data_IF_313435288771
#
_entry.id   IF_313435288771
#
_cell.length_a   1.000
_cell.length_b   1.000
_cell.length_c   1.000
_cell.angle_alpha   90.00
_cell.angle_beta   90.00
_cell.angle_gamma   90.00
#
_symmetry.space_group_name_H-M   'P 1'
#
loop_
_entity.id
_entity.type
_entity.pdbx_description
1 polymer ?
#
# COMPACT_ATOMS: atom_id res chain seq x y z
N UNK A 1 -4.67 -29.59 -24.79
CA UNK A 1 -4.12 -28.58 -24.90
C UNK A 1 -2.49 -28.75 -24.24
N UNK A 2 -1.69 -28.44 -25.16
CA UNK A 2 -0.14 -28.35 -24.99
C UNK A 2 -0.03 -27.63 -23.77
N UNK A 3 0.30 -27.89 -22.61
CA UNK A 3 0.98 -26.95 -21.44
C UNK A 3 2.85 -27.24 -21.43
N UNK A 4 3.50 -26.25 -21.56
CA UNK A 4 5.14 -26.22 -21.43
C UNK A 4 5.46 -25.23 -19.98
N UNK A 5 5.78 -25.61 -19.13
CA UNK A 5 6.38 -24.80 -18.14
C UNK A 5 7.74 -24.28 -18.37
N UNK A 6 7.98 -23.18 -18.87
CA UNK A 6 9.69 -22.33 -19.05
C UNK A 6 10.26 -21.59 -17.85
N UNK A 7 10.60 -21.17 -18.06
CA UNK A 7 11.71 -19.80 -17.22
C UNK A 7 11.45 -18.32 -17.87
N UNK A 8 11.61 -17.93 -17.08
CA UNK A 8 11.01 -16.28 -17.65
C UNK A 8 12.32 -15.86 -18.67
N UNK A 9 12.38 -15.52 -19.78
CA UNK A 9 12.46 -14.73 -20.77
C UNK A 9 12.04 -13.42 -21.31
N UNK A 10 13.22 -12.49 -21.69
CA UNK A 10 12.80 -11.16 -21.94
C UNK A 10 11.30 -10.69 -23.16
N UNK A 11 10.40 -11.87 -23.90
CA UNK A 11 9.43 -11.60 -24.53
C UNK A 11 8.53 -11.96 -23.69
N UNK A 12 8.48 -12.11 -22.45
CA UNK A 12 7.44 -12.67 -21.40
C UNK A 12 7.41 -11.71 -20.29
N UNK A 13 8.17 -10.69 -20.33
CA UNK A 13 8.81 -9.86 -19.11
C UNK A 13 7.62 -9.18 -19.29
N UNK A 14 7.02 -8.50 -20.39
CA UNK A 14 5.67 -7.57 -19.69
C UNK A 14 4.29 -8.69 -19.97
N UNK A 15 3.83 -9.49 -20.97
CA UNK A 15 2.71 -10.32 -20.81
C UNK A 15 2.62 -10.61 -19.78
N UNK A 16 3.82 -11.50 -18.68
CA UNK A 16 3.51 -11.70 -17.35
C UNK A 16 3.47 -10.90 -16.10
N UNK A 17 3.82 -9.73 -16.27
CA UNK A 17 3.37 -8.62 -15.45
C UNK A 17 1.96 -8.45 -15.76
N UNK A 18 1.06 -8.50 -17.19
CA UNK A 18 -0.38 -7.90 -17.10
C UNK A 18 -0.69 -9.18 -16.84
N UNK A 19 -0.58 -10.44 -16.96
CA UNK A 19 -0.96 -11.42 -16.59
C UNK A 19 -1.46 -11.11 -14.89
N UNK A 20 -0.35 -10.82 -14.11
CA UNK A 20 -0.14 -10.97 -12.58
C UNK A 20 -1.41 -9.72 -12.59
N UNK A 21 -0.96 -8.57 -13.10
CA UNK A 21 -2.02 -6.89 -12.64
C UNK A 21 -3.31 -7.65 -13.04
N UNK A 22 -3.91 -8.13 -14.05
CA UNK A 22 -5.04 -8.89 -14.77
C UNK A 22 -5.38 -9.58 -13.09
N UNK A 23 -5.22 -10.69 -12.59
CA UNK A 23 -5.57 -11.80 -11.80
C UNK A 23 -5.66 -10.73 -10.74
N UNK A 24 -4.87 -10.13 -9.82
CA UNK A 24 -4.47 -9.40 -9.04
C UNK A 24 -5.87 -8.53 -8.58
N UNK A 25 -6.56 -7.74 -9.92
CA UNK A 25 -7.37 -6.87 -10.27
C UNK A 25 -8.40 -7.40 -9.76
N UNK A 26 -8.76 -8.74 -10.52
CA UNK A 26 -10.10 -9.50 -9.96
C UNK A 26 -10.89 -10.44 -9.32
N UNK A 27 -9.25 -10.87 -8.21
CA UNK A 27 -9.26 -11.49 -7.40
C UNK A 27 -9.23 -10.69 -6.29
N UNK A 28 -8.63 -9.80 -5.96
CA UNK A 28 -8.38 -8.37 -4.84
C UNK A 28 -9.12 -6.95 -5.17
N UNK A 29 -7.97 -6.37 -5.69
CA UNK A 29 -8.42 -5.21 -6.07
C UNK A 29 -7.36 -4.56 -7.01
N UNK A 30 -7.76 -3.17 -7.93
CA UNK A 30 -6.77 -2.76 -8.78
C UNK A 30 -5.53 -2.15 -7.96
N UNK A 31 -5.71 -1.57 -6.83
CA UNK A 31 -4.71 -1.01 -6.38
C UNK A 31 -3.19 -2.21 -5.63
N UNK A 32 -4.00 -3.47 -4.77
CA UNK A 32 -2.99 -4.28 -4.73
C UNK A 32 -2.77 -5.01 -5.97
N UNK A 33 -3.46 -5.35 -7.10
CA UNK A 33 -2.38 -5.51 -8.51
C UNK A 33 -1.94 -4.67 -9.08
N UNK A 34 -1.34 -3.66 -8.48
CA UNK A 34 -0.48 -2.42 -8.43
C UNK A 34 0.76 -2.25 -8.12
N UNK A 35 0.23 -2.89 -6.81
CA UNK A 35 1.16 -3.54 -5.52
C UNK A 35 2.27 -4.57 -5.74
N UNK A 36 1.38 -5.72 -6.18
CA UNK A 36 2.21 -6.90 -6.40
C UNK A 36 3.01 -6.67 -7.98
N UNK A 37 2.22 -5.77 -8.94
CA UNK A 37 2.97 -5.62 -9.90
C UNK A 37 4.26 -4.91 -9.72
N UNK A 38 4.40 -3.57 -9.24
CA UNK A 38 5.30 -3.10 -8.36
C UNK A 38 6.71 -3.94 -7.96
N UNK A 39 6.08 -4.72 -6.97
CA UNK A 39 6.84 -5.53 -6.38
C UNK A 39 7.64 -6.99 -7.38
N UNK A 40 6.85 -7.60 -7.93
CA UNK A 40 7.84 -8.33 -9.58
C UNK A 40 8.78 -7.58 -9.84
N UNK A 41 8.67 -6.15 -10.55
CA UNK A 41 9.34 -5.35 -10.95
C UNK A 41 10.81 -4.89 -10.01
N UNK A 42 10.19 -4.55 -8.61
CA UNK A 42 11.33 -4.22 -7.73
C UNK A 42 12.05 -5.48 -7.72
N UNK A 43 11.64 -6.60 -7.11
CA UNK A 43 12.32 -8.10 -7.20
C UNK A 43 13.08 -8.05 -8.30
N UNK A 44 12.90 -8.18 -9.66
CA UNK A 44 13.78 -7.90 -10.58
C UNK A 44 14.42 -6.72 -10.80
N UNK A 45 14.92 -5.94 -10.13
CA UNK A 45 15.53 -5.04 -10.09
C UNK A 45 16.54 -5.41 -9.24
N UNK A 46 16.23 -6.26 -8.33
CA UNK A 46 17.00 -6.05 -7.12
C UNK A 46 18.04 -7.28 -6.92
N UNK A 47 19.00 -7.86 -5.95
CA UNK A 47 19.79 -8.87 -5.47
C UNK A 47 19.13 -10.23 -5.96
N UNK A 48 17.88 -9.61 -5.54
CA UNK A 48 16.92 -11.57 -5.06
C UNK A 48 16.70 -12.04 -6.36
N UNK A 49 16.45 -11.44 -7.70
CA UNK A 49 15.63 -11.67 -8.43
C UNK A 49 16.40 -13.38 -8.81
N UNK A 50 15.75 -14.10 -9.21
CA UNK A 50 16.09 -15.43 -9.95
C UNK A 50 15.74 -15.98 -11.22
N UNK A 51 16.15 -15.25 -12.53
CA UNK A 51 15.50 -15.50 -13.92
C UNK A 51 14.69 -17.26 -14.19
N UNK A 52 15.90 -18.28 -13.36
CA UNK A 52 15.89 -19.68 -13.37
C UNK A 52 14.35 -20.13 -12.85
N UNK A 53 13.94 -19.01 -12.02
CA UNK A 53 13.28 -19.79 -10.96
C UNK A 53 12.08 -18.18 -10.66
N UNK A 54 11.54 -17.56 -12.07
CA UNK A 54 10.65 -17.10 -12.85
C UNK A 54 9.67 -18.07 -13.11
N UNK A 55 8.37 -18.31 -13.56
CA UNK A 55 8.42 -19.38 -14.26
C UNK A 55 6.84 -19.17 -14.96
N UNK A 56 6.65 -19.45 -16.14
CA UNK A 56 4.88 -19.33 -16.53
C UNK A 56 4.79 -20.72 -17.33
N UNK A 57 3.73 -20.74 -17.26
CA UNK A 57 3.17 -22.02 -18.39
C UNK A 57 2.16 -21.46 -19.37
N UNK A 58 2.74 -21.82 -20.35
CA UNK A 58 2.20 -21.56 -22.19
C UNK A 58 1.56 -22.66 -22.58
N UNK A 59 0.78 -22.21 -22.97
CA UNK A 59 -0.19 -22.99 -24.47
C UNK A 59 0.73 -23.15 -25.97
N UNK A 60 0.43 -24.67 -26.93
CA UNK A 60 0.76 -24.26 -28.35
C UNK A 60 0.83 -23.03 -28.89
N UNK A 61 0.72 -22.30 -28.22
CA UNK A 61 0.04 -20.45 -29.22
C UNK A 61 1.21 -19.60 -28.47
N UNK A 62 1.69 -20.19 -27.12
CA UNK A 62 2.65 -19.22 -26.38
C UNK A 62 1.85 -17.97 -25.96
N UNK A 63 0.61 -18.43 -25.57
CA UNK A 63 -0.11 -17.85 -24.87
C UNK A 63 -0.01 -17.49 -23.07
N UNK A 64 0.30 -17.24 -22.01
CA UNK A 64 0.84 -17.27 -20.78
C UNK A 64 -0.46 -17.75 -20.17
N UNK A 65 -0.88 -19.06 -19.65
CA UNK A 65 -1.89 -19.45 -18.78
C UNK A 65 -1.65 -19.27 -16.90
N UNK A 66 -0.44 -19.23 -16.63
CA UNK A 66 0.00 -19.23 -15.38
C UNK A 66 1.38 -18.61 -14.99
N UNK A 67 1.52 -17.99 -13.99
CA UNK A 67 2.52 -17.67 -13.24
C UNK A 67 3.17 -18.22 -12.04
N UNK A 68 4.59 -18.23 -12.01
CA UNK A 68 4.58 -18.12 -10.32
C UNK A 68 6.49 -17.67 -10.45
N UNK A 69 6.86 -16.96 -9.30
CA UNK A 69 7.96 -16.45 -8.92
C UNK A 69 8.51 -17.28 -7.50
N UNK A 70 9.89 -17.27 -7.65
CA UNK A 70 10.38 -17.55 -6.56
C UNK A 70 11.53 -16.46 -6.66
N UNK A 71 11.61 -15.83 -5.18
CA UNK A 71 13.39 -15.19 -5.40
C UNK A 71 13.92 -15.57 -3.80
N UNK A 72 14.67 -14.70 -3.74
CA UNK A 72 15.89 -15.40 -2.76
C UNK A 72 15.21 -14.63 -1.80
N UNK A 73 15.20 -14.73 -0.30
CA UNK A 73 14.62 -14.28 0.79
C UNK A 73 15.17 -14.48 1.93
N UNK A 74 15.29 -13.70 2.77
CA UNK A 74 16.53 -13.59 3.80
C UNK A 74 15.46 -13.13 4.98
N UNK A 75 15.92 -14.06 6.47
CA UNK A 75 15.22 -13.65 7.88
C UNK A 75 16.13 -13.21 8.36
N UNK A 76 16.43 -11.57 8.78
CA UNK A 76 17.18 -10.87 9.91
C UNK A 76 18.44 -11.25 8.87
N UNK A 77 18.71 -10.63 7.72
CA UNK A 77 20.36 -10.91 7.05
C UNK A 77 20.62 -12.30 6.80
N UNK A 78 19.81 -12.96 7.20
CA UNK A 78 20.45 -14.66 7.48
C UNK A 78 19.66 -15.79 6.29
N UNK A 79 20.23 -16.84 5.87
CA UNK A 79 19.92 -17.68 4.63
C UNK A 79 19.28 -17.61 3.37
N UNK A 80 20.00 -16.21 3.24
CA UNK A 80 19.83 -15.28 1.63
C UNK A 80 19.82 -16.87 0.11
N UNK A 81 21.06 -17.67 0.43
CA UNK A 81 21.46 -18.33 -0.45
C UNK A 81 20.93 -19.94 -0.11
N UNK A 82 20.22 -20.32 1.14
CA UNK A 82 19.18 -21.53 1.53
C UNK A 82 17.48 -20.94 1.21
N UNK A 83 16.86 -20.08 1.16
CA UNK A 83 15.87 -19.69 1.69
C UNK A 83 14.84 -18.91 0.27
N UNK A 84 14.16 -19.14 0.13
CA UNK A 84 13.05 -18.81 -1.08
C UNK A 84 11.97 -18.07 -0.62
N UNK A 85 11.55 -17.19 -1.36
CA UNK A 85 9.84 -16.97 -0.76
C UNK A 85 9.05 -17.04 -2.41
N UNK A 86 8.05 -17.47 -1.85
CA UNK A 86 7.39 -17.94 -3.20
C UNK A 86 5.85 -16.90 -3.68
N UNK A 87 6.38 -15.47 -4.05
CA UNK A 87 5.76 -14.28 -4.53
C UNK A 87 5.85 -13.59 -5.46
N UNK A 88 4.76 -13.54 -6.74
CA UNK A 88 3.37 -13.86 -6.42
C UNK A 88 3.26 -15.44 -7.68
N UNK A 89 1.95 -16.12 -7.17
CA UNK A 89 1.12 -16.93 -8.04
C UNK A 89 0.22 -16.37 -8.95
N UNK A 90 -0.31 -16.40 -10.33
CA UNK A 90 -1.14 -16.16 -10.79
C UNK A 90 -1.86 -16.85 -11.96
N UNK A 91 -2.78 -17.32 -12.02
CA UNK A 91 -3.40 -18.52 -13.06
C UNK A 91 -4.83 -17.70 -13.90
N UNK A 92 -4.97 -17.35 -15.01
CA UNK A 92 -5.92 -16.90 -15.52
C UNK A 92 -7.23 -17.39 -14.92
N UNK A 93 -8.24 -16.26 -14.74
CA UNK A 93 -9.41 -16.69 -14.08
C UNK A 93 -9.78 -17.79 -15.13
N UNK A 94 -10.34 -18.07 -16.28
CA UNK A 94 -10.66 -18.98 -16.93
C UNK A 94 -9.99 -20.51 -17.25
N UNK A 95 -9.06 -20.42 -16.52
CA UNK A 95 -8.15 -21.60 -16.58
C UNK A 95 -7.58 -22.21 -15.15
N UNK A 96 -8.37 -21.20 -14.11
CA UNK A 96 -8.36 -21.80 -12.47
C UNK A 96 -8.75 -22.96 -12.20
N UNK A 97 -8.77 -24.14 -11.62
CA UNK A 97 -9.14 -25.56 -11.26
C UNK A 97 -8.74 -26.27 -12.02
N UNK A 98 -7.69 -25.88 -12.93
CA UNK A 98 -6.83 -26.93 -14.06
C UNK A 98 -5.47 -27.65 -13.38
N UNK A 99 -5.00 -27.44 -12.52
CA UNK A 99 -3.84 -27.66 -11.38
C UNK A 99 -2.71 -26.83 -11.95
N UNK A 100 -3.11 -26.04 -12.54
CA UNK A 100 -1.86 -25.29 -13.58
C UNK A 100 -0.95 -24.12 -12.37
N UNK A 101 -1.55 -23.55 -11.31
CA UNK A 101 -0.73 -23.28 -10.24
C UNK A 101 -0.27 -24.55 -9.10
N UNK A 102 -0.55 -25.88 -9.72
CA UNK A 102 -0.03 -26.97 -8.61
C UNK A 102 1.63 -27.22 -9.75
N UNK A 103 0.90 -27.23 -10.73
CA UNK A 103 2.23 -28.17 -11.59
C UNK A 103 3.26 -27.09 -11.56
N UNK A 104 3.09 -25.71 -11.80
CA UNK A 104 3.91 -24.60 -11.87
C UNK A 104 5.06 -24.68 -10.41
N UNK A 105 4.31 -24.63 -8.97
CA UNK A 105 4.62 -25.09 -7.67
C UNK A 105 5.88 -26.06 -7.44
N UNK A 106 5.25 -26.65 -8.27
CA UNK A 106 6.02 -28.63 -8.03
C UNK A 106 6.76 -28.32 -8.87
N UNK A 107 7.18 -27.96 -10.34
CA UNK A 107 8.40 -27.72 -11.09
C UNK A 107 8.96 -26.63 -10.50
N UNK A 108 8.79 -25.39 -9.54
CA UNK A 108 9.86 -24.80 -9.37
C UNK A 108 10.20 -25.53 -7.80
N UNK A 109 9.55 -26.43 -7.16
CA UNK A 109 10.16 -26.54 -5.51
C UNK A 109 11.27 -28.15 -6.59
N UNK A 110 11.56 -28.48 -7.36
CA UNK A 110 12.05 -29.20 -7.94
C UNK A 110 13.44 -28.42 -8.28
N UNK A 111 13.38 -27.45 -9.03
CA UNK A 111 14.39 -27.05 -9.43
C UNK A 111 14.95 -25.90 -8.64
N UNK A 112 14.57 -25.43 -7.34
CA UNK A 112 15.00 -24.54 -6.67
C UNK A 112 15.76 -25.50 -5.41
N UNK A 113 15.51 -26.85 -5.40
CA UNK A 113 16.27 -28.33 -4.94
C UNK A 113 17.50 -28.20 -5.75
N UNK A 114 17.02 -28.15 -7.03
CA UNK A 114 18.31 -28.73 -7.51
C UNK A 114 19.30 -27.68 -7.58
N UNK A 115 19.32 -26.27 -7.43
CA UNK A 115 19.78 -25.02 -7.67
C UNK A 115 20.34 -25.03 -5.75
N UNK A 116 20.15 -25.94 -4.82
CA UNK A 116 20.45 -25.93 -3.81
C UNK A 116 19.87 -24.82 -2.53
N UNK A 117 18.71 -24.63 -3.25
CA UNK A 117 18.00 -23.69 -1.76
C UNK A 117 17.79 -24.94 -1.20
N UNK A 118 16.82 -24.54 -0.30
CA UNK A 118 16.78 -25.70 0.70
C UNK A 118 15.17 -25.70 1.57
N UNK A 119 14.32 -24.28 1.38
CA UNK A 119 13.35 -24.19 2.00
C UNK A 119 12.77 -22.89 1.28
N UNK A 120 11.12 -22.90 1.69
CA UNK A 120 10.23 -22.15 0.68
C UNK A 120 9.10 -21.60 1.49
N UNK A 121 9.28 -20.06 1.78
CA UNK A 121 8.34 -19.61 2.22
C UNK A 121 7.42 -18.99 1.67
N UNK A 122 5.87 -18.61 1.70
CA UNK A 122 4.95 -18.17 1.47
C UNK A 122 3.85 -17.77 2.23
N UNK A 123 3.11 -16.61 2.26
CA UNK A 123 1.96 -15.77 2.80
C UNK A 123 1.03 -16.24 1.62
N UNK A 124 -0.06 -16.48 2.36
CA UNK A 124 -1.56 -16.91 1.81
C UNK A 124 -2.37 -17.85 2.27
N UNK A 125 -3.32 -18.26 1.47
CA UNK A 125 -4.57 -19.45 2.22
C UNK A 125 -4.22 -20.85 2.25
N UNK A 126 -4.06 -21.26 3.44
CA UNK A 126 -3.21 -22.54 4.22
C UNK A 126 -4.17 -23.66 3.16
N UNK A 127 -4.85 -23.74 2.96
CA UNK A 127 -6.04 -24.81 1.86
C UNK A 127 -5.83 -24.57 1.02
N UNK A 128 -4.82 -23.64 0.44
CA UNK A 128 -4.29 -23.49 -1.15
C UNK A 128 -2.67 -24.34 -0.98
N UNK A 129 -2.37 -24.23 0.20
CA UNK A 129 -0.69 -24.58 0.17
C UNK A 129 -0.45 -26.26 0.87
N UNK A 130 -1.36 -26.18 1.78
CA UNK A 130 -1.01 -27.67 2.37
C UNK A 130 -0.72 -28.54 2.32
N UNK A 131 -1.81 -28.98 0.66
CA UNK A 131 -2.10 -30.01 -0.10
C UNK A 131 -0.46 -30.02 -0.31
N UNK A 132 0.25 -29.39 -0.68
CA UNK A 132 1.92 -29.05 -0.96
C UNK A 132 3.04 -29.37 -0.42
N UNK A 133 2.67 -29.66 0.82
CA UNK A 133 3.75 -30.10 1.41
C UNK A 133 3.81 -28.25 2.21
N UNK A 134 3.92 -27.74 2.10
CA UNK A 134 3.69 -26.27 3.81
C UNK A 134 3.17 -26.60 4.44
N UNK A 135 3.61 -26.19 5.99
CA UNK A 135 2.90 -26.34 7.02
C UNK A 135 3.14 -24.84 7.92
N UNK A 136 2.40 -24.28 9.06
CA UNK A 136 2.62 -23.15 9.34
C UNK A 136 4.15 -23.08 9.49
N UNK A 137 4.53 -21.71 9.15
CA UNK A 137 5.78 -20.76 9.53
C UNK A 137 6.80 -21.25 10.99
N UNK A 138 5.53 -20.75 12.34
CA UNK A 138 5.08 -20.11 13.75
C UNK A 138 5.83 -21.36 13.93
N UNK A 139 5.42 -22.76 13.83
CA UNK A 139 5.47 -24.24 14.23
C UNK A 139 7.35 -24.91 14.45
N UNK A 140 7.41 -23.90 13.31
CA UNK A 140 8.98 -24.70 13.06
C UNK A 140 10.10 -23.21 13.34
N UNK A 141 9.40 -22.50 13.85
CA UNK A 141 10.34 -21.29 15.09
C UNK A 141 10.63 -20.22 13.76
N UNK A 142 9.84 -19.91 12.86
CA UNK A 142 9.82 -18.94 11.53
C UNK A 142 8.75 -17.71 11.97
N UNK A 143 8.85 -16.78 12.53
CA UNK A 143 7.04 -15.80 12.79
C UNK A 143 7.75 -14.27 12.00
N UNK A 144 6.30 -14.36 11.62
CA UNK A 144 5.92 -13.12 11.48
C UNK A 144 6.75 -11.76 12.74
N UNK A 145 7.30 -10.95 11.73
CA UNK A 145 7.75 -9.48 11.98
C UNK A 145 6.10 -8.89 12.83
N UNK A 146 6.57 -7.69 13.28
CA UNK A 146 5.69 -6.75 14.40
C UNK A 146 4.87 -5.63 13.19
N UNK A 147 5.77 -6.16 11.73
CA UNK A 147 5.08 -4.84 10.64
C UNK A 147 4.11 -5.83 10.08
N UNK A 148 4.42 -7.26 10.08
CA UNK A 148 3.31 -8.02 9.32
C UNK A 148 1.65 -8.26 9.64
N UNK A 149 0.72 -8.16 9.12
CA UNK A 149 -0.41 -7.91 9.54
C UNK A 149 -0.94 -9.58 8.93
N UNK A 150 -0.79 -11.15 9.30
CA UNK A 150 -1.57 -11.84 8.91
C UNK A 150 -3.04 -11.93 8.98
N UNK A 151 -4.04 -12.39 8.62
CA UNK A 151 -5.19 -12.92 8.96
C UNK A 151 -5.32 -13.88 10.29
N UNK A 152 -4.26 -15.51 9.88
CA UNK A 152 -4.14 -15.82 10.63
C UNK A 152 -2.82 -16.72 10.83
N UNK A 153 -2.25 -16.71 12.25
CA UNK A 153 -0.77 -17.63 11.65
C UNK A 153 -0.46 -18.65 10.91
N UNK A 154 -1.30 -19.01 10.69
CA UNK A 154 -0.72 -20.05 9.94
C UNK A 154 -1.21 -20.06 8.52
N UNK A 155 -1.46 -18.45 8.24
CA UNK A 155 -1.12 -17.88 6.59
C UNK A 155 0.49 -17.72 6.31
N UNK A 156 1.62 -17.83 7.37
CA UNK A 156 2.39 -17.92 7.32
C UNK A 156 3.07 -19.30 7.26
N UNK A 157 3.52 -19.76 5.62
CA UNK A 157 4.16 -20.61 5.63
C UNK A 157 5.38 -21.41 5.55
N UNK A 158 5.89 -22.63 5.66
CA UNK A 158 7.41 -22.84 4.84
C UNK A 158 6.91 -24.14 4.81
N UNK A 159 7.81 -24.55 3.66
CA UNK A 159 8.00 -26.11 3.03
C UNK A 159 9.70 -26.28 2.83
N UNK A 160 9.90 -27.39 3.27
CA UNK A 160 11.25 -28.21 2.96
C UNK A 160 11.44 -28.76 1.78
N UNK A 161 12.35 -28.05 1.01
CA UNK A 161 12.86 -28.59 -0.60
C UNK A 161 13.48 -30.07 0.06
N UNK A 162 14.32 -29.96 1.14
CA UNK A 162 15.24 -31.17 1.59
C UNK A 162 14.85 -31.25 3.00
N UNK A 163 15.13 -32.54 3.46
CA UNK A 163 14.72 -33.15 4.64
C UNK A 163 15.55 -32.42 5.56
N UNK A 164 14.62 -32.08 7.10
CA UNK A 164 15.49 -31.20 7.65
C UNK A 164 16.52 -30.39 7.65
N UNK A 165 15.56 -28.86 6.60
CA UNK A 165 16.32 -28.22 6.08
C UNK A 165 15.91 -27.19 7.54
N UNK A 166 14.90 -27.14 7.96
CA UNK A 166 14.32 -26.05 8.52
C UNK A 166 15.02 -26.19 10.17
N UNK A 167 15.84 -27.01 10.70
CA UNK A 167 16.14 -27.14 12.23
C UNK A 167 17.28 -26.24 12.27
N UNK A 168 18.05 -25.98 11.43
CA UNK A 168 18.63 -24.46 11.97
C UNK A 168 18.58 -22.89 11.25
N UNK A 169 17.24 -23.10 10.32
CA UNK A 169 16.62 -21.46 10.21
C UNK A 169 15.10 -21.40 10.34
N UNK A 170 15.48 -20.07 11.69
CA UNK A 170 14.47 -19.51 12.01
C UNK A 170 14.55 -18.27 12.27
N UNK A 171 13.91 -17.69 12.64
CA UNK A 171 13.83 -15.78 13.26
C UNK A 171 12.49 -15.28 12.58
N UNK A 172 12.88 -14.11 12.75
CA UNK A 172 11.58 -13.23 11.91
C UNK A 172 11.83 -12.91 10.47
N UNK A 173 10.09 -12.87 9.97
CA UNK A 173 9.77 -12.56 8.91
C UNK A 173 9.69 -11.14 8.79
N UNK A 174 10.29 -10.23 7.81
CA UNK A 174 10.22 -8.78 7.76
C UNK A 174 10.33 -8.20 6.16
N UNK A 175 9.26 -7.44 5.65
CA UNK A 175 9.30 -7.21 4.53
C UNK A 175 9.51 -5.73 4.02
N UNK A 176 9.91 -4.98 5.42
CA UNK A 176 10.41 -3.96 4.99
C UNK A 176 11.58 -3.67 3.68
N UNK A 177 12.28 -4.51 3.98
CA UNK A 177 13.47 -4.16 2.82
C UNK A 177 13.03 -4.18 1.31
N UNK A 178 11.85 -4.42 1.36
CA UNK A 178 10.91 -4.18 -0.26
C UNK A 178 10.54 -2.56 -0.19
N UNK A 179 11.02 -1.58 -0.37
CA UNK A 179 10.58 -0.43 -1.30
C UNK A 179 9.16 -0.57 -1.36
N UNK A 180 8.44 -0.99 -1.92
CA UNK A 180 7.07 -1.55 -2.79
C UNK A 180 6.19 -1.62 -1.31
N UNK A 181 6.62 -2.51 -0.48
CA UNK A 181 5.98 -3.24 0.72
C UNK A 181 6.57 -1.96 1.74
N UNK A 182 6.99 -0.98 1.98
CA UNK A 182 7.27 -0.10 3.13
C UNK A 182 6.08 0.83 3.47
N UNK A 183 5.62 0.51 4.02
CA UNK A 183 4.39 1.40 5.12
C UNK A 183 4.15 2.93 4.58
N UNK A 184 5.44 3.64 4.12
CA UNK A 184 5.90 4.78 3.87
C UNK A 184 5.10 4.81 2.06
N UNK A 185 5.67 3.95 1.67
CA UNK A 185 5.20 3.85 -0.04
C UNK A 185 4.28 3.59 0.18
N UNK A 186 2.78 2.40 0.77
CA UNK A 186 1.63 2.28 0.98
C UNK A 186 1.28 3.73 1.00
N UNK A 187 1.51 4.54 1.67
CA UNK A 187 1.29 6.46 2.35
C UNK A 187 1.10 6.85 1.31
N UNK A 188 2.21 6.71 -0.03
CA UNK A 188 2.10 7.34 -0.93
C UNK A 188 1.07 7.61 -2.00
N UNK A 189 0.73 5.56 -2.14
CA UNK A 189 -0.80 5.19 -3.00
C UNK A 189 -2.02 6.17 -1.91
N UNK A 190 -2.01 6.36 -0.95
CA UNK A 190 -3.18 6.87 -0.51
C UNK A 190 -3.14 8.54 -0.69
N UNK A 191 -2.12 8.62 -0.49
CA UNK A 191 -1.80 10.22 -0.69
C UNK A 191 -2.28 10.57 -1.63
N UNK A 192 -1.36 10.28 -2.70
CA UNK A 192 -1.98 10.54 -4.53
C UNK A 192 -3.48 10.55 -4.61
N UNK A 193 -4.00 9.78 -4.00
CA UNK A 193 -5.14 9.81 -3.85
C UNK A 193 -6.62 10.94 -2.66
N UNK A 194 -5.87 10.62 -1.97
CA UNK A 194 -6.68 12.52 -1.52
C UNK A 194 -5.88 13.59 -2.08
N UNK A 195 -5.00 13.92 -3.03
CA UNK A 195 -4.49 14.87 -4.13
C UNK A 195 -5.26 14.58 -5.26
N UNK A 196 -6.14 13.28 -6.08
CA UNK A 196 -6.96 13.67 -7.36
C UNK A 196 -7.85 14.06 -6.65
N UNK A 197 -8.91 13.66 -5.38
CA UNK A 197 -10.07 14.29 -4.52
C UNK A 197 -9.54 15.51 -4.80
N UNK A 198 -8.64 16.05 -3.96
CA UNK A 198 -8.37 17.44 -3.72
C UNK A 198 -8.65 18.61 -4.71
N UNK A 199 -8.20 18.12 -5.91
CA UNK A 199 -8.31 18.69 -7.25
C UNK A 199 -9.16 18.34 -8.11
N UNK A 200 -10.35 17.48 -7.65
CA UNK A 200 -11.52 17.43 -8.27
C UNK A 200 -12.45 18.46 -7.65
N UNK A 201 -12.68 18.49 -5.87
CA UNK A 201 -13.39 19.15 -5.30
C UNK A 201 -13.08 20.44 -5.51
N UNK A 202 -11.81 21.27 -6.52
CA UNK A 202 -11.53 22.42 -6.50
C UNK A 202 -11.66 22.85 -8.34
N UNK A 203 -11.67 21.88 -9.48
CA UNK A 203 -12.48 22.01 -10.47
C UNK A 203 -14.24 21.70 -10.70
N UNK A 204 -14.78 21.46 -9.25
CA UNK A 204 -15.94 21.68 -8.80
C UNK A 204 -16.64 23.13 -8.22
N UNK A 205 -15.23 24.09 -7.89
CA UNK A 205 -15.55 25.22 -7.76
C UNK A 205 -15.62 25.29 -6.27
N UNK A 206 -15.11 24.41 -5.14
CA UNK A 206 -14.70 24.47 -4.37
C UNK A 206 -12.96 24.53 -3.66
N UNK A 207 -13.03 24.81 -2.37
CA UNK A 207 -11.85 24.41 -1.66
C UNK A 207 -11.15 23.14 -1.88
N UNK A 208 -9.65 23.02 -2.16
CA UNK A 208 -9.48 21.79 -3.47
C UNK A 208 -9.10 21.04 -2.03
N UNK A 209 -9.15 19.79 -1.15
CA UNK A 209 -9.34 19.23 -0.37
C UNK A 209 -9.66 17.95 -0.01
N UNK A 210 -9.28 16.64 0.15
CA UNK A 210 -9.38 15.31 0.07
C UNK A 210 -9.03 14.26 1.07
N UNK A 211 -9.99 13.35 1.29
CA UNK A 211 -9.90 12.61 2.20
C UNK A 211 -10.23 11.17 2.37
N UNK A 212 -9.15 10.25 3.05
CA UNK A 212 -9.77 9.07 2.93
C UNK A 212 -9.69 8.07 4.21
N UNK A 213 -10.66 7.65 4.36
CA UNK A 213 -10.29 6.12 5.43
C UNK A 213 -10.00 5.08 5.12
N UNK A 214 -8.87 4.01 5.25
CA UNK A 214 -8.11 3.09 5.06
C UNK A 214 -8.08 1.91 6.40
N UNK A 215 -8.43 0.56 5.87
CA UNK A 215 -8.51 -0.90 6.94
C UNK A 215 -7.95 -1.63 6.16
N UNK A 216 -7.12 -2.04 6.42
CA UNK A 216 -6.22 -3.13 6.35
C UNK A 216 -5.75 -3.29 4.50
N UNK A 217 -5.46 -2.06 4.34
CA UNK A 217 -5.13 -1.16 2.58
C UNK A 217 -6.24 -1.50 1.79
N UNK A 218 -7.53 -1.37 2.43
CA UNK A 218 -8.59 -1.32 1.15
C UNK A 218 -9.46 0.23 1.59
N UNK A 219 -9.49 0.84 0.55
CA UNK A 219 -10.11 2.10 0.69
C UNK A 219 -11.46 2.20 1.30
N UNK A 220 -12.28 2.31 2.48
CA UNK A 220 -13.24 1.88 3.13
C UNK A 220 -13.90 3.11 2.67
N UNK A 221 -14.20 4.70 2.86
CA UNK A 221 -14.63 5.78 2.35
C UNK A 221 -13.58 6.95 1.82
N UNK A 222 -14.08 7.35 0.62
CA UNK A 222 -13.41 8.74 0.20
C UNK A 222 -14.92 10.29 0.07
N UNK A 223 -14.14 11.13 0.87
CA UNK A 223 -14.48 12.39 0.41
C UNK A 223 -13.63 13.60 0.29
N UNK A 224 -14.61 14.33 -0.73
CA UNK A 224 -14.41 15.49 -1.45
C UNK A 224 -14.78 17.13 -0.14
N UNK A 225 -14.16 18.11 -0.67
CA UNK A 225 -14.35 19.25 0.18
C UNK A 225 -15.72 19.72 -0.78
N UNK A 226 -16.84 20.18 0.24
CA UNK A 226 -17.81 21.00 -0.21
C UNK A 226 -17.76 22.04 0.31
N UNK A 227 -16.76 22.60 0.98
CA UNK A 227 -17.05 24.05 1.45
C UNK A 227 -16.24 25.19 0.48
N UNK A 228 -16.80 26.34 0.62
CA UNK A 228 -16.18 27.41 -0.32
C UNK A 228 -16.98 28.41 0.60
N UNK A 229 -15.66 30.07 0.73
CA UNK A 229 -16.24 30.57 1.77
C UNK A 229 -17.66 31.55 1.06
N UNK A 230 -17.90 31.31 -0.70
CA UNK A 230 -18.93 32.29 -0.93
C UNK A 230 -20.39 31.24 -0.98
N UNK A 231 -20.25 29.76 -1.02
CA UNK A 231 -21.26 29.24 -1.01
C UNK A 231 -21.96 28.67 0.76
N UNK A 232 -20.64 28.13 1.28
CA UNK A 232 -21.34 27.74 2.72
C UNK A 232 -19.90 27.09 3.36
N UNK A 233 -19.12 27.46 4.56
CA UNK A 233 -18.16 27.67 5.43
C UNK A 233 -17.55 25.69 5.88
N UNK A 234 -19.17 25.14 5.77
CA UNK A 234 -18.73 23.81 6.32
C UNK A 234 -18.92 23.05 5.24
N UNK A 235 -18.05 21.77 5.58
CA UNK A 235 -18.14 20.88 4.82
C UNK A 235 -16.65 20.37 4.05
N UNK A 236 -15.95 20.84 5.13
CA UNK A 236 -14.15 20.24 4.74
C UNK A 236 -14.32 18.39 4.31
N UNK A 237 -13.02 18.35 3.71
CA UNK A 237 -12.99 17.15 3.42
C UNK A 237 -13.18 15.91 4.56
N UNK A 238 -12.53 16.08 5.47
CA UNK A 238 -12.59 14.96 7.20
C UNK A 238 -13.87 15.54 7.51
N UNK A 239 -14.52 16.75 7.51
CA UNK A 239 -15.83 16.16 7.98
C UNK A 239 -16.98 15.31 7.49
N UNK A 240 -16.84 15.48 6.21
CA UNK A 240 -17.83 15.14 5.19
C UNK A 240 -17.37 13.37 5.17
N UNK A 241 -15.77 13.09 5.43
CA UNK A 241 -15.56 11.26 6.05
C UNK A 241 -15.92 11.20 7.17
N UNK A 242 -15.52 11.89 8.16
CA UNK A 242 -16.35 11.79 9.40
C UNK A 242 -18.02 11.25 9.46
N UNK A 243 -18.44 11.83 8.56
CA UNK A 243 -20.06 12.00 8.89
C UNK A 243 -20.51 10.69 7.67
N UNK A 244 -19.74 10.36 6.62
CA UNK A 244 -20.31 9.31 5.75
C UNK A 244 -19.18 7.58 6.36
N UNK A 245 -18.68 7.83 7.83
CA UNK A 245 -18.30 6.89 8.80
C UNK A 245 -19.00 6.55 9.42
N UNK A 246 -19.64 7.70 10.64
CA UNK A 246 -20.17 7.68 11.56
C UNK A 246 -21.22 6.68 11.50
N UNK A 247 -21.45 5.75 12.45
CA UNK A 247 -22.48 4.73 12.76
C UNK A 247 -22.44 3.86 11.82
N UNK A 248 -21.76 3.67 10.73
CA UNK A 248 -21.49 3.40 9.55
C UNK A 248 -20.53 1.97 10.03
N UNK A 249 -19.51 2.23 10.42
CA UNK A 249 -18.36 1.06 10.89
C UNK A 249 -18.21 0.73 12.08
N UNK A 250 -17.73 -0.49 12.75
CA UNK A 250 -18.00 -0.42 14.42
C UNK A 250 -16.75 -0.04 14.75
N UNK A 251 -16.67 0.43 15.98
CA UNK A 251 -15.80 1.57 16.81
C UNK A 251 -14.14 0.24 16.73
N UNK A 252 -14.44 -0.70 16.82
CA UNK A 252 -12.86 -1.62 16.61
C UNK A 252 -12.33 -1.39 15.16
N UNK A 253 -13.31 -1.60 13.98
CA UNK A 253 -12.66 -1.19 12.74
C UNK A 253 -12.05 0.18 12.45
N UNK A 254 -12.76 1.12 13.39
CA UNK A 254 -12.62 2.69 13.06
C UNK A 254 -11.01 2.97 13.93
N UNK A 255 -10.82 2.31 14.80
CA UNK A 255 -9.62 2.02 16.13
C UNK A 255 -8.25 1.56 15.22
N UNK A 256 -8.70 0.59 14.23
CA UNK A 256 -7.70 0.13 13.49
C UNK A 256 -7.23 0.26 12.16
N UNK A 257 -7.78 1.35 11.68
CA UNK A 257 -7.83 2.27 10.34
C UNK A 257 -7.19 3.28 10.43
N UNK A 258 -7.04 3.86 9.37
CA UNK A 258 -5.63 5.36 8.95
C UNK A 258 -6.79 5.92 8.40
N UNK A 259 -6.80 7.43 8.85
CA UNK A 259 -7.14 8.09 7.82
C UNK A 259 -6.33 9.08 6.67
N UNK A 260 -6.65 8.99 6.10
CA UNK A 260 -5.51 9.72 5.01
C UNK A 260 -5.98 11.42 4.88
N UNK A 261 -5.89 12.45 4.70
CA UNK A 261 -6.02 13.64 4.35
C UNK A 261 -5.15 14.42 3.66
N UNK A 262 -5.26 15.14 2.37
CA UNK A 262 -4.58 16.12 1.32
C UNK A 262 -3.31 16.81 2.15
N UNK A 263 -4.36 17.83 3.17
CA UNK A 263 -3.47 18.43 4.29
C UNK A 263 -3.82 18.26 5.17
N UNK A 264 -2.54 18.70 6.48
CA UNK A 264 -3.02 18.36 7.80
C UNK A 264 -4.39 19.15 8.17
N UNK A 265 -5.09 18.15 8.99
CA UNK A 265 -6.26 18.88 9.07
C UNK A 265 -6.62 19.72 10.41
N UNK A 266 -6.97 20.69 10.20
CA UNK A 266 -7.65 21.70 11.34
C UNK A 266 -7.85 21.39 12.30
N UNK A 267 -7.75 22.17 13.71
CA UNK A 267 -7.93 21.77 14.98
C UNK A 267 -9.64 20.96 15.05
N UNK A 268 -10.22 21.79 14.26
CA UNK A 268 -11.61 21.37 13.68
C UNK A 268 -12.35 20.22 13.77
N UNK A 269 -11.72 19.80 12.12
CA UNK A 269 -11.81 18.39 11.67
C UNK A 269 -10.88 17.49 12.80
N UNK A 270 -9.93 17.83 13.36
CA UNK A 270 -8.94 16.70 14.35
C UNK A 270 -10.16 16.59 15.20
N UNK A 271 -10.68 17.22 15.75
CA UNK A 271 -11.78 16.85 17.03
C UNK A 271 -13.12 16.14 16.15
N UNK A 272 -13.40 16.19 15.37
CA UNK A 272 -14.12 15.33 14.23
C UNK A 272 -13.65 14.51 14.05
N UNK A 273 -12.72 13.68 13.81
CA UNK A 273 -11.86 12.80 13.61
C UNK A 273 -11.55 11.81 14.58
N UNK A 274 -11.56 12.36 15.79
CA UNK A 274 -11.33 11.82 16.95
C UNK A 274 -12.75 11.06 17.22
N UNK A 275 -13.85 12.10 17.23
CA UNK A 275 -14.79 11.36 17.59
C UNK A 275 -15.17 10.08 16.70
N UNK A 276 -15.11 9.75 15.71
CA UNK A 276 -14.79 8.58 15.07
C UNK A 276 -13.67 7.08 16.04
N UNK A 277 -13.27 7.27 16.94
CA UNK A 277 -12.09 6.65 17.47
C UNK A 277 -10.72 6.14 16.68
N UNK A 278 -10.53 6.82 15.46
CA UNK A 278 -9.46 6.64 15.13
C UNK A 278 -8.40 7.10 15.48
N UNK A 279 -7.44 5.97 15.29
CA UNK A 279 -5.83 6.60 16.08
C UNK A 279 -4.73 7.04 15.55
N UNK A 280 -5.17 6.93 13.67
CA UNK A 280 -3.76 7.13 13.11
C UNK A 280 -4.14 8.08 11.86
N UNK A 281 -3.48 9.18 11.96
CA UNK A 281 -4.02 10.16 10.65
C UNK A 281 -2.88 10.62 9.67
N UNK A 282 -2.72 10.36 8.93
CA UNK A 282 -1.77 10.82 7.62
C UNK A 282 -1.84 12.17 7.11
N UNK A 283 -0.92 13.04 6.67
CA UNK A 283 -1.41 13.60 6.51
C UNK A 283 -0.17 14.45 4.69
N UNK A 284 -0.78 14.97 3.55
CA UNK A 284 -0.04 15.15 2.73
C UNK A 284 0.60 16.47 2.50
N UNK A 285 0.55 17.41 2.42
CA UNK A 285 0.68 19.15 3.05
C UNK A 285 0.86 19.45 4.34
N UNK A 286 1.90 19.90 5.01
CA UNK A 286 1.71 20.64 6.20
C UNK A 286 1.19 22.24 6.31
N UNK A 287 0.31 22.25 7.40
CA UNK A 287 0.39 23.34 8.20
C UNK A 287 1.63 24.57 7.50
N UNK A 288 2.81 24.45 7.35
CA UNK A 288 3.51 25.07 7.55
C UNK A 288 3.98 24.92 5.67
N UNK A 289 3.91 24.41 5.28
CA UNK A 289 3.72 24.53 3.58
C UNK A 289 2.29 25.02 3.32
N UNK A 290 1.46 24.86 3.47
CA UNK A 290 0.05 25.44 3.25
C UNK A 290 0.06 26.83 3.83
N UNK A 291 0.51 27.29 4.87
CA UNK A 291 1.16 28.95 5.17
C UNK A 291 1.36 29.87 4.15
N UNK A 292 2.02 29.24 2.85
CA UNK A 292 2.39 30.06 2.33
C UNK A 292 1.58 30.54 1.34
N UNK A 293 0.54 29.96 1.16
CA UNK A 293 -0.97 30.03 0.27
C UNK A 293 -2.22 30.82 1.49
N UNK A 294 -1.94 31.27 2.63
CA UNK A 294 -2.48 32.10 3.92
C UNK A 294 -2.38 33.13 4.10
N UNK A 295 -2.83 34.14 4.71
CA UNK A 295 -2.54 35.26 4.66
C UNK A 295 -1.96 35.59 6.01
N UNK A 296 -2.09 34.41 6.84
CA UNK A 296 -1.07 34.39 8.09
C UNK A 296 0.36 33.36 8.26
N UNK A 297 1.28 33.03 9.37
CA UNK A 297 1.50 32.23 9.28
C UNK A 297 1.54 31.23 10.12
N UNK A 298 1.92 29.73 9.70
CA UNK A 298 1.96 28.52 10.64
C UNK A 298 1.80 28.60 12.23
N UNK A 299 0.77 28.59 12.90
CA UNK A 299 1.16 28.91 14.51
C UNK A 299 1.77 27.31 15.04
N UNK A 300 2.65 27.16 15.79
CA UNK A 300 3.09 25.77 16.49
C UNK A 300 2.11 25.15 17.36
N UNK A 301 1.16 24.90 17.20
CA UNK A 301 0.54 23.94 17.86
C UNK A 301 0.41 23.01 18.14
N UNK A 302 0.80 22.15 19.16
CA UNK A 302 1.02 20.71 19.93
C UNK A 302 -0.41 20.16 19.75
N UNK A 303 -0.70 19.45 18.49
CA UNK A 303 -1.95 18.75 18.41
C UNK A 303 -1.94 17.46 18.97
N UNK A 304 -0.91 17.05 19.09
CA UNK A 304 -1.32 15.46 19.50
C UNK A 304 -1.16 15.53 21.26
N UNK A 305 -0.51 16.96 21.78
CA UNK A 305 -0.30 17.40 23.56
C UNK A 305 -2.21 17.51 23.53
N UNK A 306 -2.62 18.81 22.61
CA UNK A 306 -3.82 19.23 22.83
C UNK A 306 -4.96 17.74 23.07
N UNK A 307 -4.56 16.74 22.13
CA UNK A 307 -5.62 15.45 22.28
C UNK A 307 -5.01 14.80 23.04
N UNK A 308 -3.62 14.68 24.04
CA UNK A 308 -3.59 13.70 25.16
C UNK A 308 -4.45 14.33 26.38
N UNK A 309 -4.34 15.60 26.13
CA UNK A 309 -5.28 16.39 27.44
C UNK A 309 -6.40 16.00 27.35
N UNK A 310 -7.16 15.70 26.57
CA UNK A 310 -8.38 15.39 26.21
C UNK A 310 -8.20 13.76 26.35
N UNK A 311 -7.78 13.44 26.82
CA UNK A 311 -7.74 11.48 26.94
C UNK A 311 -7.76 10.65 25.43
N UNK A 312 -7.45 11.59 24.51
CA UNK A 312 -7.20 11.16 23.10
C UNK A 312 -6.36 10.96 22.78
N UNK A 313 -5.77 9.26 22.50
CA UNK A 313 -4.86 8.60 21.93
C UNK A 313 -4.77 8.73 19.83
N UNK A 314 -3.84 9.49 19.70
CA UNK A 314 -3.68 9.82 18.03
C UNK A 314 -2.68 10.30 17.95
N UNK A 315 -2.05 9.82 16.57
CA UNK A 315 -0.92 10.19 16.03
C UNK A 315 -1.21 10.94 14.21
N UNK A 316 -0.47 11.51 14.70
CA UNK A 316 -0.46 12.68 13.17
C UNK A 316 1.36 12.31 12.62
N UNK A 317 0.92 11.85 11.04
CA UNK A 317 2.41 11.42 10.48
C UNK A 317 2.13 12.15 9.42
N UNK A 318 3.05 12.37 8.56
CA UNK A 318 3.55 13.15 7.17
C UNK A 318 4.39 14.24 7.62
N UNK A 319 4.50 15.28 6.71
CA UNK A 319 4.31 15.26 5.52
C UNK A 319 4.67 14.11 4.39
N UNK A 320 3.45 13.87 3.84
CA UNK A 320 3.46 12.51 2.25
C UNK A 320 3.52 13.21 1.38
N UNK A 321 4.84 13.79 0.34
CA UNK A 321 4.35 13.62 -0.69
C UNK A 321 4.46 15.22 -0.67
N UNK A 322 4.61 16.20 -0.05
CA UNK A 322 4.09 17.33 0.35
C UNK A 322 4.88 18.75 -0.94
N UNK A 323 5.93 18.54 -1.56
CA UNK A 323 6.34 18.75 -2.90
C UNK A 323 5.07 18.68 -3.85
N UNK A 324 4.28 17.42 -4.32
CA UNK A 324 3.59 17.10 -5.30
C UNK A 324 2.39 17.65 -4.48
N UNK A 325 2.13 17.17 -3.18
CA UNK A 325 0.95 18.17 -2.52
C UNK A 325 0.62 19.47 -2.87
N UNK A 326 1.93 20.16 -3.02
CA UNK A 326 1.48 21.94 -3.18
C UNK A 326 0.82 21.99 -4.12
N UNK A 327 1.13 21.30 -5.56
CA UNK A 327 0.06 21.39 -6.64
C UNK A 327 -1.26 21.30 -6.44
N UNK A 328 -1.69 20.60 -5.83
CA UNK A 328 -3.41 20.45 -5.70
C UNK A 328 -3.93 21.68 -5.80
N UNK A 329 -3.33 22.59 -4.93
CA UNK A 329 -4.16 23.97 -5.00
C UNK A 329 -3.54 24.78 -5.93
N UNK A 330 -3.34 24.53 -7.07
CA UNK A 330 -3.49 24.98 -8.38
C UNK A 330 -5.11 25.13 -8.81
N UNK A 331 -5.53 24.23 -8.54
CA UNK A 331 -7.37 24.12 -8.52
C UNK A 331 -7.74 24.44 -7.36
N UNK A 332 -8.41 25.73 -7.34
CA UNK A 332 -9.27 26.57 -6.49
C UNK A 332 -9.91 27.06 -7.02
N UNK A 333 -11.60 26.27 -5.81
CA UNK A 333 -12.71 27.39 -6.99
C UNK A 333 -13.21 27.51 -7.89
N UNK A 334 -13.11 26.39 -8.49
CA UNK A 334 -13.20 26.37 -10.20
C UNK A 334 -12.65 27.20 -11.26
N UNK A 335 -11.23 27.44 -10.52
CA UNK A 335 -10.33 27.96 -11.35
C UNK A 335 -9.09 27.73 -11.38
N UNK A 336 -8.03 27.42 -12.05
CA UNK A 336 -6.58 27.44 -12.32
C UNK A 336 -5.67 27.99 -12.42
N UNK A 337 -4.61 28.10 -11.41
CA UNK A 337 -3.80 29.11 -11.07
C UNK A 337 -2.19 28.36 -10.95
N UNK A 338 -1.30 28.90 -11.34
CA UNK A 338 -0.03 28.37 -11.39
C UNK A 338 0.31 28.37 -9.25
N UNK A 339 1.39 27.59 -9.33
CA UNK A 339 1.57 27.70 -7.93
C UNK A 339 2.19 28.89 -7.26
N UNK A 340 3.19 29.05 -7.99
CA UNK A 340 4.26 30.32 -7.81
C UNK A 340 3.70 31.74 -7.69
N UNK A 341 2.82 31.93 -8.54
CA UNK A 341 1.93 32.99 -8.55
C UNK A 341 1.07 33.06 -7.23
N UNK A 342 0.42 32.20 -6.86
CA UNK A 342 -0.63 32.32 -5.34
C UNK A 342 0.64 32.53 -4.28
N UNK A 343 2.03 31.25 -4.13
CA UNK A 343 2.88 31.72 -3.47
C UNK A 343 3.40 33.59 -3.05
N UNK A 344 3.60 33.95 -4.50
CA UNK A 344 4.43 35.67 -4.73
C UNK A 344 3.22 36.43 -4.50
N UNK A 345 1.45 35.61 -4.30
CA UNK A 345 0.70 36.70 -3.86
C UNK A 345 0.20 36.83 -2.51
N UNK A 346 0.00 36.10 -2.32
CA UNK A 346 0.65 35.81 -0.48
C UNK A 346 1.33 36.17 -0.20
N UNK A 347 2.56 36.21 -0.26
CA UNK A 347 4.05 36.64 -0.02
C UNK A 347 3.97 38.26 0.11
N UNK A 348 2.98 39.15 -0.87
CA UNK A 348 2.70 40.24 -1.07
C UNK A 348 1.91 40.81 -0.03
N UNK A 349 0.88 39.72 0.27
CA UNK A 349 -0.62 40.21 1.43
C UNK A 349 0.30 40.22 2.90
N UNK A 350 1.54 39.31 2.87
CA UNK A 350 1.91 39.34 4.50
C UNK A 350 2.77 40.48 5.13
N UNK A 351 3.55 41.05 3.44
CA UNK A 351 4.71 42.37 3.64
C UNK A 351 3.36 43.04 4.34
N UNK A 352 2.40 42.94 3.58
CA UNK A 352 1.80 44.47 3.75
C UNK A 352 1.28 44.92 5.18
N UNK A 353 0.24 43.42 6.00
CA UNK A 353 0.40 43.56 6.83
C UNK A 353 1.09 43.63 7.96
N UNK A 354 2.81 43.14 8.19
CA UNK A 354 3.54 43.54 9.13
C UNK A 354 4.09 45.23 9.05
N UNK A 355 3.99 45.38 7.99
CA UNK A 355 4.15 47.07 7.85
C UNK A 355 2.31 47.69 8.43
N UNK A 356 1.94 47.65 9.39
CA UNK A 356 0.82 47.95 9.76
C UNK A 356 0.76 47.75 11.23
#
# INVERSE_FOLDING_TARGET
>A
MLRIIKSMENKYLIPALDLVEDVFTTWDSPEEAKTVRALVEEIRAKKYYLPELELIMVDETDRILGYAMFSRFHIEGKYEDELLILTPVAVRTEYQRQHISKELIEYGFEKAAALGYKAVLVEGNPKNYNPRGFVTSADRGIVAGPSIHLPHPACLMVKELVPDALEHISGTVDYSFYDTLCEDHKNTVYMKRCYELAVQAGKKGFDTFGALLVHNGEILEEAENTADWKKGIFGHAEFNLVRKCANRYPDSLLKESTLFTSCAPCERCLCAIASLGVEKVVFGVSYEAFSKLTPGDALPVDREGLLRELGITMKLAGPVLEEEGMHVFEWWGGEHRPLEELIAEMAEVKAKAAQK
#
